data_IF_993433976934
#
_entry.id   IF_993433976934
#
_cell.length_a   1.000
_cell.length_b   1.000
_cell.length_c   1.000
_cell.angle_alpha   90.00
_cell.angle_beta   90.00
_cell.angle_gamma   90.00
#
_symmetry.space_group_name_H-M   'P 1'
#
loop_
_entity.id
_entity.type
_entity.pdbx_description
1 polymer ?
#
# COMPACT_ATOMS: atom_id res chain seq x y z
N UNK A 1 -16.28 -14.05 -25.17
CA UNK A 1 -17.01 -14.65 -25.27
C UNK A 1 -17.87 -15.46 -25.34
N UNK A 2 -17.75 -16.69 -25.23
CA UNK A 2 -18.67 -18.15 -24.92
C UNK A 2 -19.04 -18.35 -23.50
N UNK A 3 -17.72 -17.69 -22.49
CA UNK A 3 -17.73 -17.93 -21.16
C UNK A 3 -18.80 -16.81 -20.39
N UNK A 4 -18.78 -15.89 -21.02
CA UNK A 4 -19.31 -14.66 -20.54
C UNK A 4 -20.92 -14.89 -21.09
N UNK A 5 -21.17 -15.23 -22.50
CA UNK A 5 -22.09 -15.86 -23.09
C UNK A 5 -23.00 -16.92 -22.04
N UNK A 6 -22.45 -18.31 -21.66
CA UNK A 6 -22.44 -19.00 -20.71
C UNK A 6 -22.71 -19.04 -19.10
N UNK A 7 -22.41 -17.82 -18.71
CA UNK A 7 -22.26 -17.00 -17.35
C UNK A 7 -23.33 -15.99 -16.82
N UNK A 8 -22.75 -15.27 -18.00
CA UNK A 8 -24.10 -13.99 -18.15
C UNK A 8 -24.05 -13.47 -16.69
N UNK A 9 -22.80 -13.16 -16.42
CA UNK A 9 -22.73 -12.23 -15.01
C UNK A 9 -23.51 -11.06 -15.25
N UNK A 10 -24.10 -10.51 -14.12
CA UNK A 10 -24.43 -9.06 -13.43
C UNK A 10 -24.33 -7.94 -13.78
N UNK A 11 -22.41 -8.33 -13.63
CA UNK A 11 -21.58 -7.31 -13.56
C UNK A 11 -20.52 -7.70 -13.53
N UNK A 12 -19.46 -7.15 -14.46
CA UNK A 12 -17.81 -7.47 -14.30
C UNK A 12 -17.16 -6.38 -13.85
N UNK A 13 -15.97 -6.69 -13.03
CA UNK A 13 -15.49 -5.41 -13.02
C UNK A 13 -14.05 -6.15 -13.39
N UNK A 14 -13.57 -4.47 -14.13
CA UNK A 14 -12.09 -4.91 -14.66
C UNK A 14 -11.22 -3.62 -12.93
N UNK A 15 -10.08 -4.52 -12.52
CA UNK A 15 -9.46 -3.69 -11.44
C UNK A 15 -8.61 -2.21 -12.10
N UNK A 16 -8.59 -2.69 -13.51
CA UNK A 16 -7.10 -1.58 -14.35
C UNK A 16 -8.09 -1.51 -15.30
N UNK A 17 -7.87 0.06 -15.89
CA UNK A 17 -8.86 0.68 -17.18
C UNK A 17 -8.38 0.15 -18.40
N UNK A 18 -7.83 -0.85 -18.81
CA UNK A 18 -7.45 -1.38 -19.93
C UNK A 18 -7.95 -2.61 -19.89
N UNK A 19 -8.26 -3.36 -18.62
CA UNK A 19 -8.86 -4.79 -18.43
C UNK A 19 -10.67 -4.46 -18.62
N UNK A 20 -10.75 -2.91 -17.72
CA UNK A 20 -12.39 -3.10 -18.31
C UNK A 20 -12.63 -2.08 -19.32
N UNK A 21 -11.51 -1.85 -20.39
CA UNK A 21 -12.17 -1.46 -21.59
C UNK A 21 -12.00 -2.93 -22.25
N UNK A 22 -11.35 -3.74 -22.21
CA UNK A 22 -11.09 -5.37 -23.03
C UNK A 22 -12.21 -5.66 -22.40
N UNK A 23 -13.06 -5.86 -20.97
CA UNK A 23 -14.50 -6.31 -20.63
C UNK A 23 -15.79 -5.91 -21.10
N UNK A 24 -15.51 -4.58 -21.53
CA UNK A 24 -16.44 -3.86 -22.52
C UNK A 24 -16.62 -4.06 -23.97
N UNK A 25 -15.36 -4.35 -24.40
CA UNK A 25 -15.06 -5.26 -25.86
C UNK A 25 -15.96 -6.30 -25.76
N UNK A 26 -15.38 -7.24 -25.16
CA UNK A 26 -16.36 -8.12 -24.96
C UNK A 26 -17.49 -8.71 -24.73
N UNK A 27 -18.30 -7.66 -23.60
CA UNK A 27 -19.56 -7.72 -23.49
C UNK A 27 -19.98 -7.30 -24.53
N UNK A 28 -20.19 -6.20 -25.68
CA UNK A 28 -20.14 -6.16 -26.65
C UNK A 28 -20.91 -7.20 -27.53
N UNK A 29 -19.35 -7.53 -28.09
CA UNK A 29 -19.00 -8.70 -29.12
C UNK A 29 -19.85 -10.14 -28.61
N UNK A 30 -20.29 -10.07 -27.46
CA UNK A 30 -21.14 -11.03 -27.02
C UNK A 30 -22.40 -11.21 -26.70
N UNK A 31 -22.99 -10.22 -27.04
CA UNK A 31 -24.62 -9.45 -27.28
C UNK A 31 -25.43 -9.88 -25.80
N UNK A 32 -24.67 -9.63 -25.15
CA UNK A 32 -24.99 -9.98 -23.13
C UNK A 32 -25.43 -8.84 -22.25
N UNK A 33 -26.10 -9.01 -21.85
CA UNK A 33 -26.79 -7.46 -21.09
C UNK A 33 -25.53 -6.93 -19.84
N UNK A 34 -24.79 -7.99 -19.44
CA UNK A 34 -23.52 -7.47 -18.25
C UNK A 34 -23.43 -6.00 -18.28
N UNK A 35 -23.22 -5.61 -17.39
CA UNK A 35 -22.50 -4.35 -17.14
C UNK A 35 -20.94 -4.30 -16.91
N UNK A 36 -20.11 -3.16 -17.21
CA UNK A 36 -18.81 -2.98 -16.63
C UNK A 36 -18.76 -2.28 -16.06
N UNK A 37 -18.10 -2.09 -14.79
CA UNK A 37 -17.39 -1.82 -13.68
C UNK A 37 -15.93 -1.28 -14.04
N UNK A 38 -15.50 -0.35 -13.66
CA UNK A 38 -13.89 0.05 -13.74
C UNK A 38 -13.61 0.77 -12.33
N UNK A 39 -13.00 -0.35 -11.50
CA UNK A 39 -12.95 0.03 -9.91
C UNK A 39 -11.11 0.35 -9.96
N UNK A 40 -10.65 2.10 -10.02
CA UNK A 40 -9.53 2.27 -10.35
C UNK A 40 -8.79 1.90 -8.91
N UNK A 41 -8.24 1.03 -8.83
CA UNK A 41 -7.20 0.35 -7.02
C UNK A 41 -6.07 1.89 -7.29
N UNK A 42 -5.54 1.95 -8.32
CA UNK A 42 -3.94 2.70 -7.87
C UNK A 42 -4.30 3.96 -9.43
N UNK A 43 -4.48 4.89 -8.47
CA UNK A 43 -5.06 5.86 -9.77
C UNK A 43 -3.93 6.64 -10.38
N UNK A 44 -2.60 6.73 -10.01
CA UNK A 44 -1.59 6.96 -10.83
C UNK A 44 -1.40 6.31 -12.00
N UNK A 45 -2.21 5.08 -12.25
CA UNK A 45 -2.59 4.53 -13.71
C UNK A 45 -3.00 5.08 -14.19
N UNK A 46 -4.41 6.10 -14.11
CA UNK A 46 -4.44 7.20 -14.70
C UNK A 46 -3.33 8.20 -15.65
N UNK A 47 -2.06 8.50 -15.13
CA UNK A 47 -1.07 8.74 -15.53
C UNK A 47 -0.47 8.01 -17.23
N UNK A 48 -0.73 6.47 -17.44
CA UNK A 48 -0.71 5.63 -18.37
C UNK A 48 -1.90 5.82 -19.45
N UNK A 49 -1.63 6.54 -20.42
CA UNK A 49 -3.27 6.42 -21.68
C UNK A 49 -3.59 5.37 -21.80
N UNK A 50 -3.38 4.08 -21.90
CA UNK A 50 -4.15 2.82 -22.02
C UNK A 50 -5.41 2.49 -20.70
N UNK A 51 -4.40 2.98 -19.53
CA UNK A 51 -5.91 2.85 -18.78
C UNK A 51 -6.50 3.87 -18.46
N UNK A 52 -6.87 4.65 -19.21
CA UNK A 52 -7.79 5.77 -19.20
C UNK A 52 -9.08 5.22 -20.72
N UNK A 53 -10.07 5.22 -20.00
CA UNK A 53 -11.16 4.41 -20.64
C UNK A 53 -12.73 4.88 -20.58
N UNK A 54 -13.33 6.02 -21.29
CA UNK A 54 -14.78 5.88 -20.99
C UNK A 54 -16.02 4.97 -21.57
N UNK A 55 -15.20 3.70 -21.95
CA UNK A 55 -16.19 3.02 -22.04
C UNK A 55 -17.43 1.86 -21.10
N UNK A 56 -16.40 2.05 -19.65
CA UNK A 56 -17.10 1.09 -18.63
C UNK A 56 -18.61 2.23 -18.01
N UNK A 57 -19.83 1.12 -18.24
CA UNK A 57 -20.80 1.83 -17.38
C UNK A 57 -20.80 2.55 -16.45
N UNK A 58 -20.07 1.78 -15.41
CA UNK A 58 -19.66 3.01 -14.32
C UNK A 58 -18.06 2.80 -14.27
N UNK A 59 -17.53 3.68 -13.81
CA UNK A 59 -15.75 4.05 -13.04
C UNK A 59 -16.00 4.77 -11.81
N UNK A 60 -15.58 3.69 -10.94
CA UNK A 60 -14.85 3.80 -9.46
C UNK A 60 -13.54 4.53 -9.05
N UNK A 61 -13.34 5.77 -8.54
CA UNK A 61 -12.01 6.13 -8.18
C UNK A 61 -11.90 6.23 -6.69
N UNK A 62 -10.55 6.01 -6.52
CA UNK A 62 -10.67 6.47 -5.16
C UNK A 62 -10.49 8.00 -4.50
N UNK A 63 -10.29 8.79 -5.69
CA UNK A 63 -9.86 10.23 -4.78
C UNK A 63 -10.59 11.27 -6.30
N UNK A 64 -10.71 12.68 -5.64
CA UNK A 64 -11.73 13.57 -6.50
C UNK A 64 -11.13 13.70 -7.64
N UNK A 65 -9.56 14.18 -7.35
CA UNK A 65 -8.40 14.67 -8.53
C UNK A 65 -7.95 13.45 -9.65
N UNK A 66 -8.64 12.26 -9.36
CA UNK A 66 -8.22 10.98 -9.71
C UNK A 66 -9.69 10.79 -10.68
N UNK A 67 -10.86 11.34 -10.69
CA UNK A 67 -12.22 11.59 -11.61
C UNK A 67 -11.94 12.85 -12.02
N UNK A 68 -11.95 13.64 -11.52
CA UNK A 68 -11.61 15.20 -12.33
C UNK A 68 -10.22 14.68 -13.56
N UNK A 69 -9.20 14.44 -13.69
CA UNK A 69 -8.11 13.67 -14.51
C UNK A 69 -8.64 12.94 -15.79
N UNK A 70 -9.48 11.87 -15.38
CA UNK A 70 -9.91 11.31 -15.98
C UNK A 70 -10.82 11.98 -16.87
N UNK A 71 -11.69 12.21 -16.35
CA UNK A 71 -12.95 13.36 -17.10
C UNK A 71 -12.52 14.36 -17.96
N UNK A 72 -11.15 15.28 -17.88
CA UNK A 72 -10.33 16.16 -18.39
C UNK A 72 -9.68 15.23 -19.53
N UNK A 73 -9.15 14.13 -19.30
CA UNK A 73 -8.59 13.67 -20.42
C UNK A 73 -8.82 12.74 -21.26
N UNK A 74 -10.42 12.48 -21.22
CA UNK A 74 -10.91 11.53 -21.88
C UNK A 74 -12.28 12.19 -22.27
N UNK A 75 -12.60 12.95 -21.23
CA UNK A 75 -14.30 13.39 -21.56
C UNK A 75 -15.19 12.10 -20.67
N UNK A 76 -16.61 12.43 -21.37
CA UNK A 76 -17.46 11.67 -20.48
C UNK A 76 -18.91 11.87 -19.75
N UNK A 77 -19.37 11.63 -19.31
CA UNK A 77 -20.27 11.44 -18.84
C UNK A 77 -19.93 11.25 -17.09
N UNK A 78 -19.81 12.87 -16.39
CA UNK A 78 -19.37 12.99 -14.93
C UNK A 78 -20.84 11.91 -14.09
N UNK A 79 -21.68 11.32 -14.31
CA UNK A 79 -22.25 10.37 -13.48
C UNK A 79 -21.70 9.56 -13.47
N UNK A 80 -20.99 8.86 -14.50
CA UNK A 80 -20.24 7.57 -14.79
C UNK A 80 -18.98 7.39 -14.07
N UNK A 81 -18.93 8.54 -13.58
CA UNK A 81 -16.94 8.69 -12.64
C UNK A 81 -17.45 8.94 -11.20
N UNK A 82 -17.43 7.82 -10.19
CA UNK A 82 -18.02 7.86 -8.79
C UNK A 82 -16.25 8.11 -7.90
N UNK A 83 -16.99 9.02 -7.12
CA UNK A 83 -15.50 8.93 -6.07
C UNK A 83 -15.91 7.83 -4.95
N UNK A 84 -15.57 7.05 -4.69
CA UNK A 84 -15.85 6.02 -3.44
C UNK A 84 -14.84 5.77 -2.66
N UNK A 85 -14.06 6.59 -1.94
CA UNK A 85 -12.82 6.28 -1.51
C UNK A 85 -11.44 5.49 -2.00
N UNK A 86 -10.06 5.32 -1.09
CA UNK A 86 -9.48 3.99 -1.34
C UNK A 86 -9.89 2.72 -0.49
N UNK A 87 -9.71 1.68 -1.68
CA UNK A 87 -9.84 0.50 -0.86
C UNK A 87 -8.97 0.22 -0.43
N UNK A 88 -8.17 -0.18 0.90
CA UNK A 88 -7.07 -1.04 1.27
C UNK A 88 -7.20 -2.58 1.57
N UNK A 89 -6.97 -3.01 1.15
CA UNK A 89 -6.66 -4.05 0.70
C UNK A 89 -5.76 -5.12 2.34
N UNK A 90 -6.83 -5.13 3.32
CA UNK A 90 -6.43 -5.62 4.39
C UNK A 90 -5.87 -7.37 4.05
N UNK A 91 -5.80 -7.85 2.83
CA UNK A 91 -5.46 -8.90 2.03
C UNK A 91 -4.76 -8.85 1.40
N UNK A 92 -4.13 -7.69 0.80
CA UNK A 92 -2.97 -7.42 -0.50
C UNK A 92 -1.79 -8.18 -0.22
N UNK A 93 -1.26 -7.16 1.64
CA UNK A 93 0.05 -7.63 1.85
C UNK A 93 0.11 -8.61 2.70
N UNK A 94 -1.14 -9.45 3.15
CA UNK A 94 -1.13 -11.05 3.51
C UNK A 94 -0.73 -11.67 2.42
N UNK A 95 -1.73 -12.02 1.10
CA UNK A 95 -1.78 -12.70 0.13
C UNK A 95 -0.46 -12.73 -0.74
N UNK A 96 -0.17 -11.03 -0.79
CA UNK A 96 1.33 -10.97 -1.23
C UNK A 96 2.84 -11.31 -0.61
N UNK A 97 2.57 -11.14 1.11
CA UNK A 97 3.43 -12.09 1.97
C UNK A 97 3.29 -13.31 2.48
N UNK A 98 2.42 -14.10 1.99
CA UNK A 98 1.76 -15.69 2.64
C UNK A 98 0.99 -16.32 1.07
N UNK A 99 1.49 -15.77 -0.07
CA UNK A 99 1.03 -16.65 -0.97
C UNK A 99 1.93 -17.62 -0.97
N UNK A 100 1.91 -18.77 -0.69
CA UNK A 100 2.48 -19.68 -0.39
C UNK A 100 3.11 -20.66 0.44
N UNK A 101 1.87 -20.30 1.99
CA UNK A 101 2.21 -20.67 3.19
C UNK A 101 2.04 -22.00 3.99
N UNK A 102 1.75 -22.67 2.92
CA UNK A 102 2.17 -24.26 3.89
C UNK A 102 3.83 -24.73 4.05
N UNK A 103 4.59 -23.40 3.60
CA UNK A 103 6.04 -23.44 3.61
C UNK A 103 6.17 -22.76 4.88
N UNK A 104 7.35 -23.26 5.71
CA UNK A 104 7.71 -23.00 6.93
C UNK A 104 8.31 -21.18 6.60
N UNK A 105 7.98 -20.83 8.20
CA UNK A 105 8.58 -19.10 7.59
C UNK A 105 9.94 -19.38 8.07
N UNK A 106 10.46 -18.64 7.79
CA UNK A 106 12.21 -18.02 7.92
C UNK A 106 12.35 -17.34 8.87
N UNK A 107 13.16 -17.52 9.63
CA UNK A 107 13.17 -16.94 11.66
C UNK A 107 13.01 -17.12 12.50
N UNK A 108 13.39 -16.47 13.61
CA UNK A 108 12.59 -17.11 15.04
C UNK A 108 11.48 -16.50 15.37
N UNK A 109 10.57 -17.24 15.84
CA UNK A 109 9.47 -16.91 16.36
C UNK A 109 9.09 -16.50 17.41
N UNK A 110 10.23 -16.12 18.25
CA UNK A 110 10.22 -15.08 19.09
C UNK A 110 10.11 -13.60 19.22
N UNK A 111 9.33 -12.90 20.19
CA UNK A 111 8.62 -11.40 19.47
C UNK A 111 9.98 -10.46 19.29
N UNK A 112 9.20 -9.55 18.24
CA UNK A 112 9.71 -8.43 18.20
C UNK A 112 10.06 -7.69 19.08
N UNK A 113 11.57 -7.32 19.40
CA UNK A 113 11.79 -6.03 20.67
C UNK A 113 11.24 -7.10 22.06
N UNK A 114 12.04 -6.14 22.67
CA UNK A 114 11.43 -6.74 24.54
C UNK A 114 10.35 -5.27 24.68
N UNK A 115 9.38 -6.12 25.60
CA UNK A 115 8.04 -4.94 26.13
C UNK A 115 9.32 -4.15 27.14
N UNK A 116 10.10 -4.39 27.71
CA UNK A 116 10.67 -3.77 28.68
C UNK A 116 10.92 -1.78 28.58
N UNK A 117 11.19 -1.13 27.27
CA UNK A 117 10.78 -0.04 26.83
C UNK A 117 9.82 0.20 25.36
N UNK A 118 8.64 0.78 26.19
CA UNK A 118 7.55 1.60 25.96
C UNK A 118 7.86 3.10 24.71
N UNK A 119 8.61 3.54 25.09
CA UNK A 119 9.25 4.75 24.35
C UNK A 119 10.56 4.31 23.46
N UNK A 120 10.93 2.82 22.76
CA UNK A 120 11.75 2.50 21.85
C UNK A 120 11.01 2.98 20.78
N UNK A 121 11.82 3.47 19.78
CA UNK A 121 11.47 3.57 18.36
C UNK A 121 11.26 2.19 17.88
N UNK A 122 10.07 1.86 16.77
CA UNK A 122 9.64 0.39 16.19
C UNK A 122 9.90 0.65 14.55
N UNK A 123 10.68 -0.04 13.98
CA UNK A 123 10.89 0.03 12.78
C UNK A 123 10.58 -1.40 11.61
N UNK A 124 9.65 -1.12 11.20
CA UNK A 124 9.48 -1.89 10.22
C UNK A 124 10.25 -1.54 8.62
N UNK A 125 10.99 -2.49 7.96
CA UNK A 125 11.52 -2.21 6.71
C UNK A 125 11.19 -3.24 5.71
N UNK A 126 10.40 -2.65 5.27
CA UNK A 126 10.08 -3.53 3.77
C UNK A 126 10.84 -3.10 2.52
N UNK A 127 11.24 -3.97 2.34
CA UNK A 127 12.59 -4.35 0.99
C UNK A 127 12.34 -5.28 -0.09
N UNK A 128 10.89 -4.49 -1.09
CA UNK A 128 11.00 -5.55 -2.12
C UNK A 128 11.87 -4.90 -3.51
N UNK A 129 12.47 -5.35 -3.90
CA UNK A 129 13.58 -4.73 -5.78
C UNK A 129 14.27 -3.86 -4.86
N UNK A 130 14.34 -3.08 -3.55
CA UNK A 130 15.16 -1.76 -3.59
C UNK A 130 16.73 -1.70 -3.41
N UNK A 131 17.23 -3.62 -3.48
CA UNK A 131 18.55 -3.34 -3.77
C UNK A 131 19.56 -3.32 -2.82
N UNK A 132 20.69 -2.57 -2.98
CA UNK A 132 21.84 -2.27 -1.63
C UNK A 132 21.59 -1.59 -0.86
N UNK A 133 20.92 -0.32 -1.05
CA UNK A 133 20.48 0.61 -0.64
C UNK A 133 19.76 0.20 0.68
N UNK A 134 18.75 -0.43 1.16
CA UNK A 134 18.02 -0.80 1.88
C UNK A 134 19.08 -2.10 3.38
N UNK A 135 20.11 -1.80 2.75
CA UNK A 135 20.93 -2.89 3.46
C UNK A 135 21.78 -2.03 4.18
N UNK A 136 22.18 -0.89 3.29
CA UNK A 136 23.26 0.27 3.51
C UNK A 136 22.39 1.16 4.83
N UNK A 137 20.68 1.12 4.37
CA UNK A 137 20.03 1.96 5.83
C UNK A 137 20.34 0.60 6.71
N UNK A 138 19.91 -0.14 6.70
CA UNK A 138 19.85 -1.20 7.71
C UNK A 138 21.20 -1.16 8.85
N UNK A 139 22.70 -1.55 8.07
CA UNK A 139 23.87 -0.95 8.64
C UNK A 139 24.29 0.30 9.48
N UNK A 140 23.36 1.58 8.44
CA UNK A 140 23.76 2.34 9.60
C UNK A 140 22.59 2.51 10.50
N UNK A 141 21.34 1.63 10.52
CA UNK A 141 20.78 2.65 11.62
C UNK A 141 20.95 1.15 12.81
N UNK A 142 22.12 0.32 12.26
CA UNK A 142 22.62 -0.19 13.36
C UNK A 142 23.69 0.32 13.94
N UNK A 143 24.55 1.41 13.61
CA UNK A 143 25.74 1.61 14.15
C UNK A 143 25.16 2.77 14.55
N UNK A 144 24.18 3.92 14.04
CA UNK A 144 24.05 4.78 14.54
C UNK A 144 23.02 5.18 16.06
N UNK A 145 21.64 4.45 15.73
CA UNK A 145 20.92 3.53 16.14
C UNK A 145 20.20 2.57 16.93
N UNK A 146 21.43 2.07 17.92
CA UNK A 146 21.34 0.48 17.92
C UNK A 146 20.50 -0.13 19.20
N UNK A 147 19.85 1.32 20.03
CA UNK A 147 18.56 1.01 20.53
C UNK A 147 17.22 1.23 19.96
N UNK A 148 17.17 0.99 18.77
CA UNK A 148 15.87 0.87 17.66
C UNK A 148 15.54 -0.94 17.61
N UNK A 149 14.41 -1.06 17.81
CA UNK A 149 14.02 -2.02 17.28
C UNK A 149 13.66 -2.33 15.95
N UNK A 150 14.00 -3.22 15.12
CA UNK A 150 13.77 -3.41 13.83
C UNK A 150 13.48 -4.37 13.25
N UNK A 151 12.62 -4.53 12.30
CA UNK A 151 12.29 -6.00 11.46
C UNK A 151 12.74 -5.31 10.08
N UNK A 152 13.52 -5.89 10.01
CA UNK A 152 14.07 -6.04 8.20
C UNK A 152 13.11 -7.57 7.55
N UNK A 153 12.11 -7.12 6.31
CA UNK A 153 11.65 -8.12 5.27
C UNK A 153 12.10 -7.47 3.91
N UNK A 154 13.26 -8.61 3.34
CA UNK A 154 13.78 -8.57 2.13
C UNK A 154 12.80 -9.98 1.13
N UNK A 155 11.78 -9.16 0.77
CA UNK A 155 10.60 -9.89 0.27
C UNK A 155 11.25 -10.94 -0.74
N UNK A 156 11.02 -12.02 -1.07
CA UNK A 156 11.13 -13.25 -1.69
C UNK A 156 12.83 -13.11 -1.83
N UNK A 157 13.63 -12.82 -1.09
CA UNK A 157 14.93 -12.88 -1.22
C UNK A 157 15.62 -13.49 0.17
N UNK A 158 15.80 -14.49 0.37
CA UNK A 158 16.46 -14.82 1.34
C UNK A 158 18.45 -14.32 1.83
N UNK A 159 18.59 -14.58 0.23
CA UNK A 159 20.09 -13.52 0.53
C UNK A 159 19.98 -12.10 1.19
N UNK A 160 19.59 -11.53 0.57
CA UNK A 160 19.09 -10.02 0.94
C UNK A 160 18.99 -10.45 3.01
N UNK A 161 18.04 -10.93 2.93
CA UNK A 161 17.51 -11.02 4.42
C UNK A 161 18.73 -11.72 5.20
N UNK A 162 19.59 -12.75 4.94
CA UNK A 162 20.72 -13.16 5.23
C UNK A 162 22.01 -11.41 5.17
N UNK A 163 21.88 -11.26 4.59
CA UNK A 163 22.82 -10.22 4.63
C UNK A 163 22.67 -9.13 4.99
N UNK A 164 21.13 -8.90 5.62
CA UNK A 164 21.03 -7.96 6.57
C UNK A 164 21.25 -8.08 8.03
N UNK A 165 20.82 -9.59 8.21
CA UNK A 165 21.41 -10.14 9.64
C UNK A 165 22.99 -10.03 9.86
N UNK A 166 23.25 -10.37 9.01
CA UNK A 166 24.73 -10.40 9.20
C UNK A 166 25.58 -8.76 9.50
N UNK A 167 24.81 -7.91 8.84
CA UNK A 167 25.18 -6.69 8.74
C UNK A 167 24.94 -6.69 10.20
N UNK A 168 24.39 -6.53 10.93
CA UNK A 168 23.46 -6.28 12.46
C UNK A 168 23.32 -7.58 13.42
N UNK A 169 24.78 -8.37 13.40
CA UNK A 169 24.70 -9.44 14.04
C UNK A 169 24.98 -9.55 15.76
N UNK A 170 24.99 -7.94 16.20
CA UNK A 170 25.12 -8.04 17.25
C UNK A 170 23.57 -7.44 18.38
N UNK A 171 23.02 -7.22 17.33
CA UNK A 171 21.83 -6.25 17.54
C UNK A 171 20.85 -8.39 17.64
N UNK A 172 20.54 -8.74 18.69
CA UNK A 172 20.13 -9.84 18.92
C UNK A 172 18.18 -9.52 18.58
N UNK A 173 17.98 -8.22 19.36
CA UNK A 173 16.30 -7.97 19.26
C UNK A 173 16.07 -7.44 17.84
N UNK A 174 16.89 -7.46 16.89
CA UNK A 174 16.12 -7.16 15.62
C UNK A 174 15.69 -8.39 14.96
N UNK A 175 14.91 -8.06 13.66
CA UNK A 175 14.59 -9.53 12.86
C UNK A 175 14.57 -9.18 11.98
N UNK A 176 14.98 -10.16 10.90
CA UNK A 176 15.19 -10.67 9.68
C UNK A 176 14.69 -11.36 8.96
N UNK A 177 13.58 -10.98 8.25
CA UNK A 177 12.93 -12.30 6.83
C UNK A 177 12.94 -12.42 6.09
N UNK A 178 12.96 -13.15 5.24
CA UNK A 178 12.56 -13.27 3.30
C UNK A 178 11.07 -12.87 2.84
N UNK A 179 10.03 -13.77 4.26
CA UNK A 179 8.33 -13.61 4.32
C UNK A 179 8.36 -14.02 5.65
N UNK A 180 6.87 -13.01 5.61
CA UNK A 180 6.61 -13.52 7.18
C UNK A 180 5.02 -14.11 6.90
N UNK A 181 4.69 -14.95 8.28
CA UNK A 181 3.71 -15.59 8.17
C UNK A 181 2.24 -14.83 8.61
N UNK A 182 1.19 -14.80 8.53
CA UNK A 182 -0.02 -13.71 8.96
C UNK A 182 0.08 -13.25 10.08
N UNK A 183 0.41 -14.53 11.20
CA UNK A 183 0.80 -13.77 12.59
C UNK A 183 1.78 -13.19 12.88
N UNK A 184 3.00 -12.98 12.20
CA UNK A 184 4.47 -12.70 12.36
C UNK A 184 4.03 -10.98 11.99
N UNK A 185 3.54 -11.07 10.60
CA UNK A 185 3.02 -9.87 9.55
C UNK A 185 1.43 -8.66 10.55
N UNK A 186 0.89 -9.62 11.52
CA UNK A 186 -0.30 -8.66 11.85
C UNK A 186 0.62 -8.27 13.64
N UNK A 187 1.65 -9.25 14.13
CA UNK A 187 2.07 -8.97 15.10
C UNK A 187 3.39 -7.63 15.11
N UNK A 188 3.93 -7.47 13.93
CA UNK A 188 4.85 -6.52 13.61
C UNK A 188 3.80 -5.45 13.45
N UNK A 189 2.91 -5.08 12.73
CA UNK A 189 2.05 -3.83 12.49
C UNK A 189 1.60 -3.48 14.03
N UNK A 190 0.79 -4.20 14.56
CA UNK A 190 -0.08 -3.86 15.45
C UNK A 190 1.13 -3.32 16.86
N UNK A 191 2.26 -4.04 16.77
CA UNK A 191 3.41 -3.45 17.70
C UNK A 191 4.10 -1.63 17.32
N UNK A 192 3.84 -1.75 16.47
CA UNK A 192 4.52 -0.28 15.41
C UNK A 192 2.93 0.38 15.61
N UNK A 193 1.56 -0.11 15.65
CA UNK A 193 0.40 0.69 15.44
C UNK A 193 0.42 1.38 16.61
N UNK A 194 0.15 0.67 17.60
CA UNK A 194 0.47 0.92 19.18
C UNK A 194 1.75 1.45 19.88
N UNK A 195 2.75 1.70 19.24
CA UNK A 195 4.38 2.18 19.45
C UNK A 195 4.07 3.47 18.89
N UNK A 196 3.92 4.42 20.17
CA UNK A 196 4.51 6.38 19.59
C UNK A 196 5.29 6.43 18.81
N UNK A 197 6.25 5.86 18.23
CA UNK A 197 7.16 5.82 17.64
C UNK A 197 7.69 4.28 16.57
N UNK A 198 6.56 4.21 16.53
CA UNK A 198 6.32 3.00 15.51
C UNK A 198 6.67 3.80 14.12
N UNK A 199 7.47 3.17 13.22
CA UNK A 199 7.44 3.55 11.76
C UNK A 199 7.72 2.59 10.47
N UNK A 200 7.13 2.73 9.31
CA UNK A 200 7.12 2.14 8.21
C UNK A 200 8.10 2.53 7.43
N UNK A 201 9.74 2.01 7.01
CA UNK A 201 10.57 2.29 5.57
C UNK A 201 10.37 1.31 4.62
N UNK A 202 9.59 2.21 3.43
CA UNK A 202 9.87 1.45 2.10
C UNK A 202 9.71 1.98 0.94
N UNK A 203 9.73 1.11 0.01
CA UNK A 203 9.46 1.78 -1.64
C UNK A 203 7.88 2.27 -1.72
N UNK A 204 8.48 3.61 -2.21
CA UNK A 204 6.72 4.54 -2.26
C UNK A 204 5.57 3.98 -3.47
N UNK A 205 5.42 2.64 -2.48
CA UNK A 205 4.56 1.91 -3.05
C UNK A 205 2.74 2.27 -2.73
N UNK A 206 2.31 2.59 -3.48
CA UNK A 206 0.26 3.12 -3.14
C UNK A 206 -0.23 2.50 -2.52
N UNK A 207 -0.71 0.95 -2.34
CA UNK A 207 -1.02 0.01 -1.38
C UNK A 207 -0.25 0.26 -0.12
N UNK A 208 0.98 0.29 0.15
CA UNK A 208 1.79 0.14 1.25
C UNK A 208 1.49 1.23 2.03
N UNK A 209 1.71 2.47 1.11
CA UNK A 209 0.98 3.84 1.96
C UNK A 209 -0.13 3.96 2.38
N UNK A 210 -1.23 3.65 1.87
CA UNK A 210 -2.60 3.17 2.01
C UNK A 210 -2.62 2.47 3.42
N UNK A 211 -2.06 1.36 3.25
CA UNK A 211 -2.13 0.44 4.08
C UNK A 211 -1.35 0.68 5.96
N UNK A 212 0.14 1.68 5.77
CA UNK A 212 0.35 2.00 7.06
C UNK A 212 -0.72 3.04 7.55
N UNK A 213 -1.14 3.71 6.94
CA UNK A 213 -1.63 4.64 7.01
C UNK A 213 -3.03 4.53 7.54
N UNK A 214 -3.89 3.18 7.18
CA UNK A 214 -4.94 2.48 7.59
C UNK A 214 -4.48 2.06 9.25
N UNK A 215 -3.41 1.48 9.72
CA UNK A 215 -2.95 0.89 10.46
C UNK A 215 -2.39 2.50 11.44
N UNK A 216 -2.40 3.38 11.41
CA UNK A 216 -1.99 4.69 12.07
C UNK A 216 -0.41 4.40 11.73
N UNK A 217 0.08 3.95 11.40
CA UNK A 217 1.46 4.05 11.22
C UNK A 217 1.98 4.66 9.91
N UNK A 218 3.24 6.05 10.56
CA UNK A 218 3.55 6.94 9.37
C UNK A 218 4.73 6.22 8.84
N UNK A 219 5.24 6.73 7.59
CA UNK A 219 6.28 6.16 6.34
C UNK A 219 7.21 7.13 6.02
N UNK A 220 8.72 6.23 6.02
CA UNK A 220 9.52 6.77 4.96
C UNK A 220 9.64 5.98 3.76
N UNK A 221 9.57 6.92 2.77
CA UNK A 221 8.93 5.89 1.53
C UNK A 221 10.54 6.68 0.59
N UNK A 222 10.86 5.84 -0.16
CA UNK A 222 11.80 6.08 -1.42
C UNK A 222 11.51 6.16 -2.09
N UNK A 223 11.49 7.24 -3.29
CA UNK A 223 10.49 7.16 -4.42
C UNK A 223 11.16 6.24 -5.71
N UNK A 224 9.82 5.48 -6.07
CA UNK A 224 10.58 4.86 -7.26
C UNK A 224 10.69 4.90 -8.51
N UNK A 225 10.34 6.52 -8.58
CA UNK A 225 10.32 6.73 -10.29
C UNK A 225 9.71 6.20 -11.30
N UNK A 226 8.48 4.91 -10.82
CA UNK A 226 7.59 4.98 -11.57
C UNK A 226 6.55 5.77 -11.76
N UNK A 227 6.17 6.04 -13.21
CA UNK A 227 4.92 6.86 -13.22
C UNK A 227 3.32 6.99 -12.63
N UNK A 228 3.38 5.98 -12.74
CA UNK A 228 2.28 5.45 -11.81
C UNK A 228 2.10 5.41 -10.17
N UNK A 229 3.48 5.67 -9.90
CA UNK A 229 3.36 5.98 -8.00
C UNK A 229 3.94 7.75 -8.00
N UNK A 230 4.07 8.39 -8.77
CA UNK A 230 4.65 10.14 -8.28
C UNK A 230 3.46 10.93 -7.83
N UNK A 231 2.14 9.94 -7.49
CA UNK A 231 0.92 10.71 -6.80
C UNK A 231 1.59 10.42 -5.52
N UNK A 232 2.62 9.18 -4.96
CA UNK A 232 2.34 8.95 -3.37
C UNK A 232 3.32 9.65 -2.91
N UNK A 233 4.37 10.25 -3.66
CA UNK A 233 4.91 11.67 -2.86
C UNK A 233 3.53 12.81 -2.08
N UNK A 234 2.89 13.59 -2.96
CA UNK A 234 2.27 14.25 -2.81
C UNK A 234 0.97 13.93 -1.68
N UNK A 235 0.30 12.98 -1.98
CA UNK A 235 -0.44 12.51 -0.19
C UNK A 235 0.30 12.61 0.67
N UNK A 236 1.59 11.55 0.65
CA UNK A 236 2.04 11.64 2.42
C UNK A 236 2.62 13.34 2.89
N UNK A 237 2.84 14.49 1.52
CA UNK A 237 3.04 15.40 2.04
C UNK A 237 1.55 16.00 2.32
N UNK A 238 0.65 15.82 1.77
CA UNK A 238 -0.33 16.64 1.98
C UNK A 238 -1.27 16.24 3.21
N UNK A 239 -1.02 15.00 3.44
CA UNK A 239 -2.08 14.62 4.80
C UNK A 239 -1.01 14.24 6.06
N UNK A 240 0.31 14.60 5.67
CA UNK A 240 1.47 14.48 6.53
C UNK A 240 1.05 13.09 7.22
N UNK A 241 1.46 12.02 6.11
CA UNK A 241 1.54 10.71 6.77
C UNK A 241 2.88 10.23 6.85
N UNK A 242 3.55 11.28 6.29
CA UNK A 242 5.04 11.06 7.05
C UNK A 242 6.39 11.41 5.41
N UNK A 243 7.40 10.74 5.08
CA UNK A 243 8.26 11.65 4.12
C UNK A 243 8.45 10.60 2.58
N UNK A 244 7.94 11.07 1.90
CA UNK A 244 9.19 10.76 0.62
C UNK A 244 10.27 11.30 0.21
N UNK A 245 11.38 10.18 0.21
CA UNK A 245 12.63 10.91 0.17
C UNK A 245 13.12 10.80 -1.36
N UNK A 246 13.76 11.60 -2.37
CA UNK A 246 13.68 11.46 -3.72
C UNK A 246 14.99 10.40 -3.69
N UNK A 247 16.28 10.32 -2.43
CA UNK A 247 17.04 9.21 -3.04
C UNK A 247 17.31 8.78 -1.63
N UNK A 248 19.03 7.57 -1.53
CA UNK A 248 19.50 7.41 -0.48
C UNK A 248 19.89 8.50 0.63
N UNK A 249 20.42 9.16 0.46
CA UNK A 249 21.18 9.87 1.19
C UNK A 249 19.96 11.17 1.71
N UNK A 250 18.87 11.25 1.35
CA UNK A 250 17.75 12.15 1.50
C UNK A 250 16.98 10.81 3.30
N UNK A 251 16.75 9.34 2.55
CA UNK A 251 16.18 8.96 3.23
C UNK A 251 16.82 8.25 4.51
N UNK A 252 18.32 8.31 4.67
CA UNK A 252 19.15 8.43 5.66
C UNK A 252 19.39 9.47 6.48
N UNK A 253 19.49 10.33 6.00
CA UNK A 253 19.27 12.11 6.97
C UNK A 253 17.94 11.91 7.80
N UNK A 254 17.11 11.73 6.84
CA UNK A 254 15.19 11.59 7.64
C UNK A 254 15.34 10.71 8.96
N UNK A 255 15.89 9.77 8.43
CA UNK A 255 16.30 8.55 9.12
C UNK A 255 16.88 8.77 10.69
N UNK A 256 18.04 9.70 10.77
CA UNK A 256 18.75 10.13 12.19
C UNK A 256 17.89 11.65 12.44
N UNK A 257 16.89 11.87 11.83
CA UNK A 257 16.62 13.39 12.28
C UNK A 257 15.45 12.75 12.73
N UNK A 258 14.59 12.11 12.28
CA UNK A 258 13.57 11.25 13.31
C UNK A 258 13.84 10.58 14.27
N UNK A 259 14.71 9.30 14.15
CA UNK A 259 15.15 8.94 15.55
C UNK A 259 16.08 9.23 16.51
N UNK A 260 16.45 10.81 16.76
CA UNK A 260 16.69 11.15 17.55
C UNK A 260 16.16 12.68 18.04
N UNK A 261 15.06 12.31 17.37
CA UNK A 261 13.61 13.60 17.56
C UNK A 261 12.36 12.94 17.33
N UNK A 262 11.97 11.45 18.07
CA UNK A 262 10.64 10.42 18.28
C UNK A 262 9.49 11.71 18.00
N UNK A 263 9.72 12.98 18.75
CA UNK A 263 8.42 13.14 18.52
C UNK A 263 7.99 13.75 17.33
N UNK A 264 8.76 13.68 15.89
CA UNK A 264 8.34 14.09 14.72
C UNK A 264 7.65 12.85 14.00
N UNK A 265 7.75 11.46 14.87
CA UNK A 265 7.41 10.26 14.17
C UNK A 265 6.13 9.93 14.74
N UNK A 266 5.52 11.04 16.03
CA UNK A 266 4.08 11.10 16.93
C UNK A 266 3.37 11.89 16.07
N UNK A 267 3.70 12.87 15.61
CA UNK A 267 2.90 14.00 14.95
C UNK A 267 2.41 13.65 13.65
N UNK A 268 3.35 12.78 12.70
CA UNK A 268 3.14 11.65 12.00
C UNK A 268 1.84 10.98 12.28
N UNK A 269 2.27 10.11 13.36
CA UNK A 269 1.09 9.16 13.42
C UNK A 269 -0.01 10.06 14.10
N UNK A 270 -0.29 10.60 14.39
CA UNK A 270 -1.71 11.43 14.12
C UNK A 270 -2.36 11.96 13.64
N UNK A 271 -1.33 12.58 12.21
CA UNK A 271 -1.98 12.76 11.08
C UNK A 271 -2.51 11.13 10.35
N UNK A 272 -1.46 10.51 10.19
CA UNK A 272 -2.21 8.95 9.99
C UNK A 272 -3.59 8.24 10.72
N UNK A 273 -3.26 8.17 12.00
CA UNK A 273 -4.65 7.93 12.38
C UNK A 273 -6.00 8.78 11.95
N UNK A 274 -5.61 10.09 11.69
CA UNK A 274 -6.70 11.05 11.33
C UNK A 274 -7.67 10.89 9.95
N UNK A 275 -6.07 10.34 9.09
CA UNK A 275 -5.98 10.28 7.72
C UNK A 275 -7.52 8.95 7.54
N UNK A 276 -6.74 8.08 8.18
CA UNK A 276 -7.38 6.29 8.78
C UNK A 276 -9.13 6.42 8.63
N UNK A 277 -9.11 7.32 9.89
CA UNK A 277 -10.51 8.05 10.37
C UNK A 277 -11.55 8.79 9.29
N UNK A 278 -10.90 9.07 8.43
CA UNK A 278 -11.70 9.99 7.67
C UNK A 278 -11.09 9.94 5.79
N UNK A 279 -10.55 9.41 5.63
CA UNK A 279 -10.39 8.96 4.01
C UNK A 279 -10.52 7.40 4.12
N UNK A 280 -9.83 6.78 4.78
CA UNK A 280 -9.61 5.14 4.67
C UNK A 280 -11.35 4.32 5.66
N UNK A 281 -12.14 4.73 6.19
CA UNK A 281 -13.18 4.58 6.41
C UNK A 281 -13.75 3.37 5.54
N UNK A 282 -13.42 2.34 5.51
CA UNK A 282 -14.12 1.30 4.97
C UNK A 282 -15.42 0.87 4.79
N UNK A 283 -15.65 1.10 5.84
CA UNK A 283 -17.09 0.69 5.89
C UNK A 283 -18.20 2.15 4.94
N UNK A 284 -17.80 2.97 5.01
CA UNK A 284 -18.08 4.27 4.27
C UNK A 284 -17.91 3.85 2.81
N UNK A 285 -16.39 3.46 2.59
CA UNK A 285 -16.33 2.99 1.03
C UNK A 285 -16.92 2.12 0.56
N UNK A 286 -17.42 1.06 1.36
CA UNK A 286 -17.87 -0.10 0.98
C UNK A 286 -19.27 0.45 0.83
N UNK A 287 -20.05 1.06 1.48
CA UNK A 287 -21.57 1.69 1.28
C UNK A 287 -21.62 2.27 0.03
N UNK A 288 -20.83 3.28 -0.11
CA UNK A 288 -20.57 4.47 -1.18
C UNK A 288 -20.13 3.54 -2.61
N UNK A 289 -19.66 2.58 -2.57
CA UNK A 289 -19.79 1.32 -3.04
C UNK A 289 -20.67 0.75 -3.67
N UNK A 290 -21.54 0.09 -3.00
CA UNK A 290 -22.96 -0.02 -3.00
C UNK A 290 -23.92 0.94 -3.67
N UNK A 291 -24.04 2.14 -2.96
CA UNK A 291 -24.80 3.03 -4.09
C UNK A 291 -24.44 3.36 -5.52
N UNK A 292 -23.30 3.32 -5.58
CA UNK A 292 -22.96 3.50 -6.89
C UNK A 292 -23.22 2.40 -7.87
N UNK A 293 -23.03 1.15 -7.83
CA UNK A 293 -23.56 0.13 -8.49
C UNK A 293 -24.95 -0.54 -8.48
N UNK A 294 -25.22 -0.14 -7.50
CA UNK A 294 -27.05 -0.88 -6.87
C UNK A 294 -28.20 0.03 -8.21
N UNK A 295 -27.68 1.00 -9.01
CA UNK A 295 -28.74 1.38 -9.95
C UNK A 295 -28.35 1.12 -11.52
N UNK A 296 -27.17 -0.15 -11.89
CA UNK A 296 -26.46 -0.71 -12.78
C UNK A 296 -27.59 -1.48 -12.57
N UNK A 297 -27.53 -2.96 -10.99
CA UNK A 297 -28.23 -3.66 -10.87
C UNK A 297 -29.97 -3.64 -11.07
N UNK A 298 -30.67 -2.87 -10.77
CA UNK A 298 -31.78 -2.39 -11.40
C UNK A 298 -32.15 -1.98 -12.54
N UNK A 299 -31.50 -1.00 -13.03
CA UNK A 299 -32.13 -0.88 -14.35
C UNK A 299 -31.91 -1.58 -15.69
N UNK A 300 -32.25 -3.32 -15.05
CA UNK A 300 -32.93 -4.26 -15.44
C UNK A 300 -33.92 -4.90 -16.31
#
# INVERSE_FOLDING_TARGET
TAHLARTAPDVVIGTKGFVARLCAAAVRLSGVHTRVVSHVTNPGLLQLPLHRSPYPDLTLVGFDWARDRLLADCGGDPARVRVVGPLVAQHDLRDFMTAGSDREADGPEEPWGGDDDPDRPRLIVFCNRGGDTYLDLVRHIADTHPDTDLVFVGYDDPGLAHRAAAGAARLAHWRFHSRLTQAQYFDYIDRAARSPHGLLISKAGPNTTLEAAYFGIPVLMLESGLPMERWVPGLIHEHGLGRACAGPEELLGTVDDWLARPAAIEAHKKAAVSFAESVLDQHAVTARIGDAVRPLLEAR
#
